data_IF_237590243793
#
_entry.id   IF_237590243793
#
_cell.length_a   1.000
_cell.length_b   1.000
_cell.length_c   1.000
_cell.angle_alpha   90.00
_cell.angle_beta   90.00
_cell.angle_gamma   90.00
#
_symmetry.space_group_name_H-M   'P 1'
#
loop_
_entity.id
_entity.type
_entity.pdbx_description
1 polymer ?
#
# COMPACT_ATOMS: atom_id res chain seq x y z
N UNK A 1 -9.68 -22.79 1.74
CA UNK A 1 -9.85 -21.83 1.54
C UNK A 1 -8.83 -20.76 2.31
N UNK A 2 -8.16 -19.85 1.51
CA UNK A 2 -7.50 -19.03 2.16
C UNK A 2 -7.43 -18.15 3.07
N UNK A 3 -6.50 -18.27 3.94
CA UNK A 3 -6.64 -17.50 5.41
C UNK A 3 -4.98 -16.98 5.68
N UNK A 4 -4.36 -16.57 4.30
CA UNK A 4 -3.36 -15.58 4.29
C UNK A 4 -2.94 -14.72 3.41
N UNK A 5 -3.32 -13.64 3.35
CA UNK A 5 -3.34 -12.83 2.61
C UNK A 5 -2.88 -11.25 2.54
N UNK A 6 -2.08 -10.65 1.69
CA UNK A 6 -0.92 -10.00 1.45
C UNK A 6 -1.77 -8.68 0.23
N UNK A 7 -2.47 -7.47 1.18
CA UNK A 7 -2.91 -6.79 0.55
C UNK A 7 -1.54 -5.73 -0.15
N UNK A 8 -1.57 -5.00 -1.25
CA UNK A 8 -0.37 -4.20 -1.81
C UNK A 8 -1.26 -3.14 -2.35
N UNK A 9 -0.26 -2.01 -2.10
CA UNK A 9 -1.18 -0.40 -2.63
C UNK A 9 0.42 0.18 -2.69
N UNK A 10 -0.04 0.57 -4.32
CA UNK A 10 1.01 2.27 -4.07
C UNK A 10 0.26 3.40 -4.56
N UNK A 11 -1.24 3.27 -4.29
CA UNK A 11 -1.94 4.26 -4.40
C UNK A 11 -2.08 5.32 -2.69
N UNK A 12 -2.57 6.54 -2.36
CA UNK A 12 -3.69 6.98 -2.01
C UNK A 12 -4.18 6.45 -1.49
N UNK A 13 -4.89 7.11 -0.23
CA UNK A 13 -6.50 7.02 0.38
C UNK A 13 -6.57 5.07 0.80
N UNK A 14 -5.33 4.62 0.75
CA UNK A 14 -4.77 3.19 1.45
C UNK A 14 -5.90 2.49 2.70
N UNK A 15 -5.94 3.99 3.29
CA UNK A 15 -6.47 4.12 5.03
C UNK A 15 -7.81 3.26 5.14
N UNK A 16 -8.37 3.22 4.16
CA UNK A 16 -9.55 2.05 3.98
C UNK A 16 -9.08 0.25 4.22
N UNK A 17 -8.41 0.02 3.94
CA UNK A 17 -7.83 -1.30 3.67
C UNK A 17 -7.21 -1.95 4.92
N UNK A 18 -6.21 -0.73 6.22
CA UNK A 18 -5.79 -0.62 7.31
C UNK A 18 -7.30 -0.78 8.21
N UNK A 19 -8.69 -0.01 7.94
CA UNK A 19 -9.85 -0.16 8.43
C UNK A 19 -10.25 -1.53 8.37
N UNK A 20 -10.34 -1.91 7.24
CA UNK A 20 -11.20 -2.88 6.79
C UNK A 20 -10.78 -4.85 7.34
N UNK A 21 -9.28 -4.40 8.04
CA UNK A 21 -8.66 -5.50 8.16
C UNK A 21 -9.03 -5.36 9.62
N UNK A 22 -8.67 -4.50 9.87
CA UNK A 22 -9.51 -4.33 11.29
C UNK A 22 -10.90 -4.43 11.84
N UNK A 23 -11.46 -4.16 11.32
CA UNK A 23 -12.90 -4.51 11.20
C UNK A 23 -13.50 -6.16 11.16
N UNK A 24 -13.16 -6.24 10.39
CA UNK A 24 -12.96 -8.01 9.64
C UNK A 24 -12.45 -8.96 11.13
N UNK A 25 -11.27 -8.75 11.57
CA UNK A 25 -10.41 -9.47 12.63
C UNK A 25 -11.19 -8.93 13.78
N UNK A 26 -11.99 -7.89 14.31
CA UNK A 26 -12.52 -7.45 15.40
C UNK A 26 -13.97 -8.65 15.69
N UNK A 27 -14.23 -8.46 14.40
CA UNK A 27 -16.22 -8.76 14.06
C UNK A 27 -16.31 -10.34 13.98
N UNK A 28 -14.90 -11.12 13.10
CA UNK A 28 -15.06 -12.74 13.02
C UNK A 28 -14.08 -13.56 14.23
N UNK A 29 -12.92 -13.27 14.38
CA UNK A 29 -11.77 -13.55 15.34
C UNK A 29 -12.18 -14.88 15.11
N UNK A 30 -11.55 -15.07 14.03
CA UNK A 30 -10.78 -16.09 13.31
C UNK A 30 -9.54 -16.54 13.00
N UNK A 31 -8.60 -17.41 13.43
CA UNK A 31 -7.35 -17.54 12.77
C UNK A 31 -7.10 -17.13 11.13
N UNK A 32 -6.11 -15.82 11.21
CA UNK A 32 -5.76 -15.70 9.74
C UNK A 32 -4.62 -14.65 9.96
N UNK A 33 -3.79 -15.00 8.60
CA UNK A 33 -2.78 -13.91 8.65
C UNK A 33 -3.55 -12.72 7.48
N UNK A 34 -3.44 -11.67 7.74
CA UNK A 34 -3.82 -10.26 6.77
C UNK A 34 -3.28 -8.92 7.01
N UNK A 35 -2.40 -9.14 6.51
CA UNK A 35 -1.50 -7.99 5.99
C UNK A 35 -1.89 -6.84 4.86
N UNK A 36 -1.28 -5.52 5.25
CA UNK A 36 -1.35 -4.41 4.30
C UNK A 36 -0.24 -4.27 4.18
N UNK A 37 0.44 -3.98 2.94
CA UNK A 37 1.80 -3.75 2.68
C UNK A 37 1.95 -2.50 1.73
N UNK A 38 2.01 -1.04 2.28
CA UNK A 38 1.73 -0.25 1.65
C UNK A 38 3.64 0.42 0.88
N UNK A 39 3.22 0.15 -0.42
CA UNK A 39 4.38 0.15 -1.26
C UNK A 39 5.50 0.98 -1.49
N UNK A 40 5.42 2.34 -0.81
CA UNK A 40 6.14 3.71 -0.56
C UNK A 40 6.98 3.73 0.65
N UNK A 41 6.18 2.98 1.79
CA UNK A 41 6.80 2.68 2.70
C UNK A 41 8.09 1.37 3.13
N UNK A 42 7.96 0.58 2.00
CA UNK A 42 9.10 -0.45 1.25
C UNK A 42 10.18 0.39 0.76
N UNK A 43 9.79 1.06 -0.39
CA UNK A 43 10.57 1.85 -1.50
C UNK A 43 11.35 2.34 -0.57
N UNK A 44 10.49 3.53 0.13
CA UNK A 44 11.09 4.92 0.96
C UNK A 44 11.91 5.58 0.12
N UNK A 45 13.39 5.48 0.53
CA UNK A 45 14.36 6.64 0.42
C UNK A 45 14.52 6.67 -0.96
N UNK A 46 14.49 5.19 -1.57
CA UNK A 46 14.70 5.03 -3.30
C UNK A 46 13.46 5.80 -4.01
N UNK A 47 12.66 6.17 -3.46
CA UNK A 47 11.37 6.91 -4.08
C UNK A 47 11.73 8.37 -4.02
N UNK A 48 12.40 8.85 -3.14
CA UNK A 48 12.28 10.45 -2.67
C UNK A 48 13.70 10.93 -4.16
N UNK A 49 13.34 12.28 -3.92
CA UNK A 49 14.73 13.12 -4.73
C UNK A 49 15.94 13.61 -3.99
N UNK A 50 16.63 13.74 -4.56
CA UNK A 50 17.95 13.76 -4.44
C UNK A 50 18.41 14.59 -2.57
N UNK A 51 17.64 15.74 -2.46
CA UNK A 51 17.61 16.65 -1.26
C UNK A 51 17.10 15.62 -0.13
N UNK A 52 16.51 14.25 -0.58
CA UNK A 52 16.36 13.37 0.65
C UNK A 52 16.80 12.26 0.59
N UNK A 53 18.38 12.19 -0.07
CA UNK A 53 19.28 10.72 -0.20
C UNK A 53 18.33 9.59 -1.63
N UNK A 54 17.48 10.12 -2.15
CA UNK A 54 16.94 8.88 -3.62
C UNK A 54 17.31 9.70 -4.64
N UNK A 55 16.89 9.32 -6.01
CA UNK A 55 17.86 9.48 -7.05
C UNK A 55 16.91 10.38 -8.09
N UNK A 56 15.88 10.98 -7.64
CA UNK A 56 14.85 11.83 -8.25
C UNK A 56 15.39 13.33 -8.16
N UNK A 57 15.22 14.30 -9.10
CA UNK A 57 15.13 15.49 -8.92
C UNK A 57 14.14 16.04 -8.25
N UNK A 58 12.78 15.81 -8.18
CA UNK A 58 12.15 16.62 -7.76
C UNK A 58 10.85 15.51 -6.84
N UNK A 59 10.32 15.90 -6.10
CA UNK A 59 9.96 15.42 -4.95
C UNK A 59 8.96 14.19 -5.44
N UNK A 60 8.50 13.07 -4.36
CA UNK A 60 7.78 12.10 -5.16
C UNK A 60 6.42 12.40 -4.83
N UNK A 61 5.34 12.41 -5.86
CA UNK A 61 4.24 12.97 -5.76
C UNK A 61 3.21 12.22 -7.08
N UNK A 62 1.67 12.97 -7.41
CA UNK A 62 1.91 11.63 -8.33
C UNK A 62 1.92 11.91 -9.92
N UNK A 63 1.66 10.68 -10.63
CA UNK A 63 1.83 11.05 -11.79
C UNK A 63 3.46 11.19 -12.43
N UNK A 64 4.58 11.62 -11.36
CA UNK A 64 5.99 12.69 -11.04
C UNK A 64 6.90 11.60 -11.68
N UNK A 65 8.03 12.35 -11.45
CA UNK A 65 8.91 11.78 -12.20
C UNK A 65 9.22 10.05 -11.64
N UNK A 66 9.08 9.88 -10.86
CA UNK A 66 9.25 8.81 -10.06
C UNK A 66 8.36 7.78 -10.52
N UNK A 67 6.91 8.08 -10.69
CA UNK A 67 5.67 7.34 -10.97
C UNK A 67 6.21 6.46 -12.25
N UNK A 68 6.21 8.10 -12.52
CA UNK A 68 7.12 7.50 -14.84
C UNK A 68 8.24 6.97 -15.24
N UNK A 69 8.86 7.19 -13.86
CA UNK A 69 10.27 6.09 -14.51
C UNK A 69 9.97 4.84 -14.04
N UNK A 70 9.05 4.73 -12.60
CA UNK A 70 8.56 3.03 -12.15
C UNK A 70 7.91 2.54 -13.62
N UNK A 71 7.05 3.18 -13.62
CA UNK A 71 5.89 2.54 -15.32
C UNK A 71 7.19 2.57 -16.85
N UNK A 72 7.83 3.18 -16.99
CA UNK A 72 8.51 3.34 -17.82
C UNK A 72 9.82 1.31 -17.69
N UNK A 73 9.92 1.31 -16.53
CA UNK A 73 10.40 -0.09 -16.18
C UNK A 73 9.66 -0.92 -16.47
N UNK A 74 8.98 -0.72 -15.64
CA UNK A 74 7.52 -1.96 -15.99
C UNK A 74 6.88 -2.32 -17.11
N UNK A 75 6.31 -1.59 -17.69
CA UNK A 75 6.01 -0.97 -18.82
C UNK A 75 6.08 -0.15 -19.94
N UNK A 76 7.12 -0.47 -20.58
CA UNK A 76 7.67 0.78 -21.55
C UNK A 76 6.26 1.22 -22.60
N UNK A 77 5.55 0.39 -23.19
CA UNK A 77 4.71 0.10 -23.98
C UNK A 77 3.44 1.13 -23.45
N UNK A 78 3.69 1.33 -22.49
CA UNK A 78 2.17 2.16 -21.98
C UNK A 78 2.60 3.58 -21.65
N UNK A 79 4.05 3.75 -21.82
CA UNK A 79 4.34 5.32 -21.27
C UNK A 79 4.78 5.95 -22.47
N UNK A 80 4.09 6.99 -22.94
CA UNK A 80 4.78 8.35 -24.11
C UNK A 80 4.73 9.74 -23.63
N UNK A 81 5.91 9.31 -23.48
CA UNK A 81 6.96 10.55 -22.82
C UNK A 81 6.56 11.53 -23.59
N UNK A 82 6.94 11.84 -24.41
CA UNK A 82 6.04 12.86 -25.80
C UNK A 82 5.29 13.43 -25.16
N UNK A 83 4.29 13.08 -24.57
CA UNK A 83 2.59 13.74 -24.35
C UNK A 83 3.04 13.99 -22.76
N UNK A 84 4.28 14.04 -21.93
CA UNK A 84 4.58 14.75 -20.61
C UNK A 84 4.42 15.46 -20.55
N UNK A 85 3.27 16.24 -19.57
CA UNK A 85 3.24 18.09 -19.32
C UNK A 85 3.54 18.11 -17.74
N UNK A 86 4.82 18.98 -17.47
CA UNK A 86 4.92 19.57 -16.42
C UNK A 86 4.42 20.57 -15.95
N UNK A 87 4.51 20.10 -14.47
CA UNK A 87 4.34 21.85 -13.50
C UNK A 87 4.61 21.97 -12.26
N UNK A 88 4.13 23.12 -11.24
CA UNK A 88 5.50 23.22 -10.08
C UNK A 88 4.02 23.02 -9.47
N UNK A 89 4.26 22.37 -8.70
CA UNK A 89 3.48 21.80 -7.14
C UNK A 89 3.54 22.82 -6.72
N UNK A 90 2.14 23.45 -5.74
CA UNK A 90 2.00 24.37 -4.73
C UNK A 90 1.24 24.14 -4.19
N UNK A 91 0.62 24.62 -2.41
CA UNK A 91 -0.42 24.66 -1.88
C UNK A 91 -0.43 25.67 -0.92
N UNK A 92 -1.68 26.23 -0.16
CA UNK A 92 -1.68 26.83 0.90
C UNK A 92 -0.92 27.46 2.07
N UNK A 93 -0.46 26.04 2.40
CA UNK A 93 0.36 26.12 3.63
C UNK A 93 1.80 25.97 3.36
N UNK A 94 2.70 26.51 3.96
CA UNK A 94 4.39 26.56 4.04
C UNK A 94 4.63 24.81 3.64
N UNK A 95 5.70 24.26 3.41
CA UNK A 95 6.24 23.10 3.58
C UNK A 95 6.86 22.44 4.93
N UNK A 96 6.51 21.52 5.36
CA UNK A 96 6.46 20.72 6.30
C UNK A 96 5.68 20.31 7.57
N UNK A 97 4.43 20.52 7.41
CA UNK A 97 3.51 20.67 7.41
C UNK A 97 2.45 18.93 7.13
N UNK A 98 2.33 19.38 5.68
CA UNK A 98 1.68 18.32 5.18
C UNK A 98 2.81 17.30 4.12
N UNK A 99 2.59 16.27 4.39
CA UNK A 99 3.72 15.38 3.84
C UNK A 99 3.62 15.36 2.30
N UNK A 100 4.02 14.51 1.64
CA UNK A 100 4.15 14.26 -0.06
C UNK A 100 3.75 13.33 -0.58
N UNK A 101 3.84 12.75 -1.60
CA UNK A 101 3.61 11.23 -2.49
C UNK A 101 3.86 10.40 -1.01
N UNK A 102 3.25 9.17 -0.96
CA UNK A 102 3.61 8.22 -0.16
C UNK A 102 3.17 8.13 1.63
N UNK A 103 3.50 9.18 1.95
CA UNK A 103 3.88 9.53 3.26
C UNK A 103 5.37 9.29 3.73
N UNK A 104 6.13 9.42 3.24
CA UNK A 104 7.45 9.26 2.81
C UNK A 104 8.54 9.92 3.58
N UNK A 105 7.98 11.32 3.25
CA UNK A 105 8.95 12.77 4.01
C UNK A 105 9.15 12.63 5.59
N UNK A 106 7.86 11.49 6.25
CA UNK A 106 8.04 11.93 7.62
C UNK A 106 7.32 13.63 8.05
N UNK A 107 6.70 14.14 7.24
CA UNK A 107 6.03 14.87 7.86
C UNK A 107 4.78 14.50 8.29
N UNK A 108 4.57 15.50 9.92
CA UNK A 108 3.25 15.01 10.54
C UNK A 108 1.98 15.03 10.35
N UNK A 109 1.66 15.48 9.08
CA UNK A 109 0.07 15.11 8.35
C UNK A 109 0.28 14.37 7.27
N UNK A 110 -0.12 13.31 7.32
CA UNK A 110 -0.20 12.40 5.72
C UNK A 110 -1.16 13.12 5.23
N UNK A 111 -0.75 12.77 3.71
CA UNK A 111 -2.05 13.75 2.69
C UNK A 111 -3.18 13.46 2.82
N UNK A 112 -3.71 12.17 3.18
CA UNK A 112 -5.26 12.21 3.15
C UNK A 112 -5.36 12.16 4.55
N UNK A 113 -4.67 13.00 5.09
CA UNK A 113 -5.48 13.20 6.62
C UNK A 113 -5.62 15.18 6.51
N UNK A 114 -6.01 15.52 5.51
CA UNK A 114 -6.31 16.87 5.39
C UNK A 114 -7.30 17.12 4.19
N UNK A 115 -8.20 18.49 4.13
CA UNK A 115 -8.85 18.96 3.08
C UNK A 115 -8.47 20.53 3.30
N UNK A 116 -8.31 21.26 2.21
CA UNK A 116 -8.13 22.51 2.17
C UNK A 116 -6.74 23.05 2.79
N UNK A 117 -5.39 22.14 2.57
CA UNK A 117 -4.13 23.03 2.52
C UNK A 117 -3.80 23.10 1.37
N UNK A 118 -4.59 22.43 0.38
CA UNK A 118 -4.16 22.89 -1.12
C UNK A 118 -5.37 22.90 -2.36
N UNK A 119 -5.01 23.83 -3.55
CA UNK A 119 -5.98 23.12 -4.25
C UNK A 119 -6.70 21.67 -4.86
N UNK A 120 -7.94 21.19 -5.43
CA UNK A 120 -8.40 19.81 -5.57
C UNK A 120 -7.50 19.91 -6.79
N UNK A 121 -6.79 18.35 -6.75
CA UNK A 121 -5.75 18.22 -8.20
C UNK A 121 -6.38 18.34 -9.46
N UNK A 122 -7.99 18.24 -9.64
CA UNK A 122 -8.82 18.74 -10.40
C UNK A 122 -8.83 20.13 -11.30
N UNK A 123 -8.34 21.33 -10.26
CA UNK A 123 -8.40 22.59 -10.61
C UNK A 123 -7.21 22.79 -10.64
N UNK A 124 -6.55 22.59 -9.87
CA UNK A 124 -4.97 23.17 -9.99
C UNK A 124 -4.00 22.16 -10.47
N UNK A 125 -4.48 20.99 -11.08
CA UNK A 125 -3.29 19.90 -11.73
C UNK A 125 -4.18 19.40 -12.75
N UNK A 126 -4.99 20.00 -13.80
CA UNK A 126 -6.08 19.20 -14.52
C UNK A 126 -5.02 18.39 -15.84
N UNK A 127 -3.78 18.40 -15.78
CA UNK A 127 -3.27 17.62 -16.61
C UNK A 127 -2.88 16.27 -15.90
N UNK A 128 -3.63 16.22 -15.10
CA UNK A 128 -3.65 14.41 -13.89
C UNK A 128 -1.99 14.46 -13.54
N UNK A 129 -1.36 15.22 -13.69
CA UNK A 129 0.45 15.23 -12.44
C UNK A 129 0.69 16.51 -11.84
N UNK A 130 1.19 15.92 -10.76
CA UNK A 130 1.99 16.66 -9.80
C UNK A 130 3.45 16.52 -10.02
N UNK A 131 3.93 17.41 -10.44
CA UNK A 131 5.61 17.43 -10.58
C UNK A 131 6.11 17.38 -12.31
N UNK A 132 7.08 16.70 -12.17
CA UNK A 132 8.16 16.80 -13.22
C UNK A 132 7.79 14.94 -14.47
N UNK A 133 7.11 14.55 -15.10
CA UNK A 133 7.33 13.42 -15.40
C UNK A 133 8.33 13.25 -16.68
N UNK A 134 8.67 14.38 -17.49
CA UNK A 134 9.45 14.52 -18.53
C UNK A 134 10.45 14.19 -18.03
N UNK A 135 11.11 14.16 -16.84
CA UNK A 135 12.61 14.00 -16.64
C UNK A 135 12.85 12.55 -16.09
N UNK A 136 11.91 11.31 -16.34
CA UNK A 136 11.53 10.29 -15.95
C UNK A 136 12.61 9.49 -16.80
N UNK A 137 13.41 8.52 -15.64
CA UNK A 137 14.53 7.54 -16.11
C UNK A 137 14.27 5.86 -15.38
N UNK A 138 13.76 5.07 -15.91
CA UNK A 138 13.57 3.73 -15.90
C UNK A 138 14.86 3.09 -15.33
N UNK A 139 15.92 3.89 -15.34
CA UNK A 139 17.32 3.53 -14.27
C UNK A 139 17.14 3.85 -13.32
N UNK A 140 16.35 5.17 -13.05
CA UNK A 140 16.67 5.58 -11.42
C UNK A 140 15.31 4.95 -10.78
N UNK A 141 14.64 4.12 -10.99
CA UNK A 141 13.46 3.14 -10.83
C UNK A 141 14.09 1.63 -10.47
N UNK A 142 14.90 1.32 -11.04
CA UNK A 142 15.47 -0.25 -10.56
C UNK A 142 15.68 -0.41 -9.37
N UNK A 143 16.21 0.17 -8.65
CA UNK A 143 16.28 0.16 -7.20
C UNK A 143 15.13 -0.02 -6.07
N UNK A 144 14.53 0.69 -6.43
CA UNK A 144 12.42 0.75 -5.76
C UNK A 144 12.52 -0.92 -5.87
N UNK A 145 12.40 -1.06 -7.90
CA UNK A 145 11.85 -2.53 -7.78
C UNK A 145 12.35 -3.46 -7.08
N UNK A 146 13.90 -3.55 -7.35
CA UNK A 146 14.84 -4.48 -6.47
C UNK A 146 14.11 -4.51 -5.01
N UNK A 147 14.11 -3.25 -4.25
CA UNK A 147 14.23 -3.37 -2.68
C UNK A 147 12.82 -3.38 -2.52
N UNK A 148 11.59 -3.30 -3.37
CA UNK A 148 10.67 -4.13 -3.13
C UNK A 148 9.88 -5.28 -3.27
N UNK A 149 10.92 -6.10 -3.94
CA UNK A 149 10.89 -7.31 -4.31
C UNK A 149 11.38 -8.45 -3.00
N UNK A 150 12.56 -7.63 -3.00
CA UNK A 150 13.69 -8.27 -2.00
C UNK A 150 12.52 -8.66 -0.60
N UNK A 151 12.03 -7.00 -0.21
CA UNK A 151 10.83 -7.10 0.94
C UNK A 151 9.46 -8.08 1.00
N UNK A 152 8.94 -8.08 -0.24
CA UNK A 152 8.10 -8.69 -0.26
C UNK A 152 8.38 -10.23 -0.24
N UNK A 153 9.32 -11.29 -0.98
CA UNK A 153 9.99 -12.26 -0.62
C UNK A 153 10.28 -12.50 0.54
N UNK A 154 10.98 -11.22 1.16
CA UNK A 154 11.35 -11.92 2.56
C UNK A 154 9.87 -11.68 3.75
N UNK A 155 9.45 -11.65 3.61
CA UNK A 155 7.93 -11.31 4.01
C UNK A 155 7.26 -12.60 3.76
N UNK A 156 7.16 -12.77 2.48
CA UNK A 156 6.20 -13.88 2.07
C UNK A 156 6.84 -15.61 2.32
N UNK A 157 8.39 -15.38 2.52
CA UNK A 157 9.11 -16.71 3.36
C UNK A 157 9.52 -16.78 4.57
N UNK A 158 9.43 -15.75 5.20
CA UNK A 158 9.07 -15.40 6.66
C UNK A 158 7.44 -16.24 7.05
N UNK A 159 6.50 -15.59 6.58
CA UNK A 159 5.52 -16.22 6.88
C UNK A 159 5.03 -17.60 6.22
N UNK A 160 5.74 -18.14 5.46
CA UNK A 160 5.56 -19.74 4.63
C UNK A 160 5.97 -20.64 5.93
N UNK A 161 7.69 -20.16 6.13
CA UNK A 161 8.52 -20.66 7.32
C UNK A 161 7.54 -20.92 8.62
N UNK A 162 7.28 -19.55 9.12
CA UNK A 162 6.74 -20.13 10.82
C UNK A 162 5.52 -20.81 10.09
N UNK A 163 4.50 -20.43 9.07
CA UNK A 163 3.20 -21.20 9.28
C UNK A 163 2.61 -21.44 7.15
N UNK A 164 3.56 -22.69 7.58
CA UNK A 164 3.80 -23.51 6.04
C UNK A 164 2.08 -23.57 5.70
N UNK A 165 1.51 -23.89 4.46
CA UNK A 165 0.11 -24.06 4.04
C UNK A 165 -0.60 -25.31 5.26
N UNK A 166 -1.63 -24.99 5.32
CA UNK A 166 -2.89 -25.50 6.43
C UNK A 166 -2.23 -24.79 8.33
N UNK A 167 -1.11 -24.75 8.08
CA UNK A 167 -0.99 -24.02 9.67
C UNK A 167 -0.98 -23.02 9.61
N UNK A 168 -1.62 -21.79 10.82
CA UNK A 168 -2.18 -20.54 11.34
C UNK A 168 -1.42 -20.66 12.40
N UNK A 169 -1.46 -19.31 12.99
CA UNK A 169 -1.60 -18.81 14.25
C UNK A 169 -2.23 -19.21 15.32
N UNK A 170 -1.65 -19.75 16.57
CA UNK A 170 -2.90 -20.19 17.18
C UNK A 170 -4.38 -19.44 17.69
N UNK A 171 -5.05 -20.05 17.99
CA UNK A 171 -6.46 -19.61 18.29
C UNK A 171 -6.89 -18.80 19.26
N UNK A 172 -6.51 -19.13 20.10
CA UNK A 172 -6.45 -18.97 21.79
C UNK A 172 -5.80 -17.62 21.71
N UNK A 173 -4.68 -16.91 20.68
CA UNK A 173 -4.46 -15.52 20.40
C UNK A 173 -4.62 -14.66 19.75
N UNK A 174 -5.75 -15.25 19.03
CA UNK A 174 -6.71 -14.09 18.12
C UNK A 174 -8.21 -14.81 18.37
N UNK A 175 -8.49 -14.92 19.14
CA UNK A 175 -10.46 -14.92 18.94
C UNK A 175 -10.85 -15.38 20.81
N UNK A 176 -11.97 -14.92 21.31
CA UNK A 176 -12.14 -14.69 22.41
C UNK A 176 -13.36 -16.07 21.92
N UNK A 177 -13.96 -16.28 21.22
CA UNK A 177 -14.85 -16.96 20.45
C UNK A 177 -14.86 -18.30 21.68
N UNK A 178 -16.12 -19.23 21.80
CA UNK A 178 -15.62 -20.68 22.05
C UNK A 178 -14.84 -21.74 21.20
N UNK A 179 -13.67 -22.26 21.75
CA UNK A 179 -13.18 -23.32 20.76
C UNK A 179 -13.79 -23.79 19.60
N UNK A 180 -15.19 -24.65 20.00
CA UNK A 180 -15.69 -25.63 18.93
C UNK A 180 -15.95 -25.03 18.29
N UNK A 181 -16.64 -23.21 18.52
CA UNK A 181 -17.16 -22.56 16.96
C UNK A 181 -16.21 -22.44 16.20
N UNK A 182 -14.79 -21.77 16.29
CA UNK A 182 -13.71 -21.24 15.86
C UNK A 182 -13.08 -22.87 15.32
N UNK A 183 -13.16 -24.10 16.02
CA UNK A 183 -12.49 -25.20 15.26
C UNK A 183 -13.72 -25.60 14.06
N UNK A 184 -14.78 -25.31 14.04
CA UNK A 184 -15.74 -25.65 13.01
C UNK A 184 -15.83 -25.22 11.97
N UNK A 185 -15.10 -23.74 12.15
CA UNK A 185 -15.11 -22.59 11.28
C UNK A 185 -14.13 -22.55 10.30
N UNK A 186 -12.75 -23.32 11.41
CA UNK A 186 -11.22 -23.71 10.65
C UNK A 186 -11.34 -24.91 9.76
N UNK A 187 -12.82 -25.93 9.87
CA UNK A 187 -12.80 -27.09 9.52
C UNK A 187 -13.34 -26.86 8.19
N UNK A 188 -14.25 -25.55 7.79
CA UNK A 188 -14.75 -25.55 7.03
C UNK A 188 -16.03 -26.58 6.56
N UNK A 189 -16.99 -25.79 5.83
CA UNK A 189 -18.61 -26.54 5.20
C UNK A 189 -18.43 -27.68 4.53
N UNK A 190 -17.66 -27.77 3.90
CA UNK A 190 -17.23 -28.82 2.95
C UNK A 190 -16.74 -29.88 3.10
N UNK A 191 -16.01 -30.04 4.40
CA UNK A 191 -15.88 -30.81 5.65
C UNK A 191 -16.56 -31.46 6.66
N UNK A 192 -17.88 -30.90 7.04
CA UNK A 192 -18.63 -30.76 8.02
C UNK A 192 -18.47 -29.90 8.96
N UNK A 193 -18.17 -28.79 9.35
CA UNK A 193 -18.11 -27.42 9.71
C UNK A 193 -18.50 -26.22 9.48
N UNK A 194 -18.40 -25.22 9.61
CA UNK A 194 -19.44 -24.60 9.41
C UNK A 194 -18.76 -23.00 8.37
N UNK A 195 -19.71 -22.48 7.74
CA UNK A 195 -18.91 -21.63 6.96
C UNK A 195 -19.27 -20.10 8.45
N UNK A 196 -17.90 -18.97 7.36
CA UNK A 196 -17.55 -17.62 8.31
C UNK A 196 -19.13 -16.70 8.50
N UNK A 197 -20.38 -16.74 7.59
CA UNK A 197 -21.58 -16.05 7.25
C UNK A 197 -21.79 -16.52 8.59
N UNK A 198 -21.99 -17.76 9.31
CA UNK A 198 -22.91 -18.05 10.29
C UNK A 198 -22.30 -17.51 11.26
N UNK A 199 -21.53 -16.79 11.49
CA UNK A 199 -21.24 -15.84 12.67
C UNK A 199 -21.30 -14.45 12.29
N UNK A 200 -21.91 -13.62 11.37
CA UNK A 200 -22.10 -12.45 11.49
C UNK A 200 -23.07 -11.97 10.14
N UNK A 201 -23.70 -12.90 9.69
CA UNK A 201 -24.76 -12.61 8.43
C UNK A 201 -26.11 -12.89 8.81
N UNK A 202 -26.96 -12.05 8.20
CA UNK A 202 -26.81 -10.73 7.71
C UNK A 202 -26.23 -9.90 9.17
N UNK A 203 -25.59 -8.71 8.26
CA UNK A 203 -24.96 -7.64 9.27
C UNK A 203 -25.54 -7.26 10.11
#
# INVERSE_FOLDING_TARGET
>A
RFRKQIFISLHGQEYIVPSAINEFGKKYQVPAIIIFVDVPRVMGQTLMDKAHGGPYDYPFQHACEAETSLSMALFPEMVKLEDAEDNTPWGFLPPGHVDRGGDIYGNPIPGHCQIGCGGIECVIYPEGVIGKPSLADPKKAYKSVEVYLDYLKKLHDDIMTKFPPGKLPESKYLSQRPPEEVEALLKGPMKGGRHLYTVAFPP
#
